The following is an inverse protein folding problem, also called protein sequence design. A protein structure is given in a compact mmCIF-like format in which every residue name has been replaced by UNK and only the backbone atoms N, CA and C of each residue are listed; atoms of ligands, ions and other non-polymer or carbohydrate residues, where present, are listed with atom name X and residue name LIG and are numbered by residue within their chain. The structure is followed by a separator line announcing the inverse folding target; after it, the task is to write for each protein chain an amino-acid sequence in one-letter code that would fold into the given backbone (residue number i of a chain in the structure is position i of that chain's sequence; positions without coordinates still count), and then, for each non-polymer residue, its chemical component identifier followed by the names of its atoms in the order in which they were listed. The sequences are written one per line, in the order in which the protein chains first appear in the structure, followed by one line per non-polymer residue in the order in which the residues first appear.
data_IF_833458029557
#
_entry.id   IF_833458029557
#
_cell.length_a   1.000
_cell.length_b   1.000
_cell.length_c   1.000
_cell.angle_alpha   90.00
_cell.angle_beta   90.00
_cell.angle_gamma   90.00
#
_symmetry.space_group_name_H-M   'P 1'
#
loop_
_entity.id
_entity.type
_entity.pdbx_description
1 polymer ?
#
# COMPACT_ATOMS: atom_id res chain seq x y z
N UNK A 1 -15.73 -19.54 24.29
CA UNK A 1 -13.93 -19.64 25.07
C UNK A 1 -12.88 -19.35 24.02
N UNK A 2 -12.92 -20.61 23.52
CA UNK A 2 -11.75 -20.88 22.62
C UNK A 2 -11.90 -19.91 21.32
N UNK A 3 -12.90 -18.86 20.93
CA UNK A 3 -12.82 -17.54 19.80
C UNK A 3 -12.07 -16.61 20.52
N UNK A 4 -12.00 -16.52 22.03
CA UNK A 4 -11.71 -15.25 22.43
C UNK A 4 -10.05 -15.93 22.33
N UNK A 5 -9.43 -17.34 23.00
CA UNK A 5 -8.22 -16.94 23.08
C UNK A 5 -7.30 -16.92 22.07
N UNK A 6 -8.30 -17.48 20.60
CA UNK A 6 -7.37 -17.24 18.88
C UNK A 6 -7.27 -15.80 18.88
N UNK A 7 -8.38 -15.33 19.17
CA UNK A 7 -8.52 -13.34 18.85
C UNK A 7 -7.18 -12.83 19.90
N UNK A 8 -7.27 -13.30 20.75
CA UNK A 8 -5.96 -12.43 22.34
C UNK A 8 -4.68 -13.07 21.31
N UNK A 9 -4.37 -14.29 20.68
CA UNK A 9 -3.15 -15.04 20.24
C UNK A 9 -2.56 -14.16 18.84
N UNK A 10 -3.73 -14.06 18.11
CA UNK A 10 -3.73 -13.36 16.99
C UNK A 10 -3.18 -11.69 16.71
N UNK A 11 -3.54 -11.18 18.06
CA UNK A 11 -3.58 -9.69 18.34
C UNK A 11 -1.96 -9.60 18.74
N UNK A 12 -1.40 -11.08 19.83
CA UNK A 12 0.03 -10.64 19.92
C UNK A 12 0.84 -10.88 18.78
N UNK A 13 0.43 -11.97 18.12
CA UNK A 13 1.54 -12.31 16.82
C UNK A 13 1.10 -10.84 15.98
N UNK A 14 0.32 -10.01 15.85
CA UNK A 14 0.62 -8.73 15.35
C UNK A 14 1.71 -7.95 15.84
N UNK A 15 1.64 -7.94 17.20
CA UNK A 15 1.89 -6.56 18.09
C UNK A 15 3.36 -6.98 18.30
N UNK A 16 3.61 -8.23 18.09
CA UNK A 16 5.09 -8.57 18.17
C UNK A 16 6.15 -8.51 17.03
N UNK A 17 5.02 -8.62 15.96
CA UNK A 17 5.52 -8.43 14.28
C UNK A 17 5.79 -7.10 14.28
N UNK A 18 5.15 -5.90 14.85
CA UNK A 18 4.83 -4.93 14.66
C UNK A 18 6.17 -4.46 15.40
N UNK A 19 6.41 -4.96 16.56
CA UNK A 19 7.29 -4.15 17.20
C UNK A 19 8.86 -4.71 16.49
N UNK A 20 9.10 -6.05 16.18
CA UNK A 20 10.37 -6.58 15.47
C UNK A 20 10.52 -5.77 14.23
N UNK A 21 9.55 -5.12 13.57
CA UNK A 21 9.62 -4.71 12.23
C UNK A 21 10.23 -3.11 12.97
N UNK A 22 9.80 -2.18 13.56
CA UNK A 22 9.92 -1.30 14.53
C UNK A 22 11.69 -1.02 14.52
N UNK A 23 12.41 -2.19 15.45
CA UNK A 23 13.43 -1.89 15.66
C UNK A 23 14.09 -2.74 14.86
N UNK A 24 13.80 -3.01 13.17
CA UNK A 24 14.51 -3.77 12.12
C UNK A 24 15.51 -2.47 11.80
N UNK A 25 16.72 -2.43 12.05
CA UNK A 25 17.56 -1.46 11.58
C UNK A 25 18.32 -1.36 10.33
N UNK A 26 17.56 -2.27 9.57
CA UNK A 26 18.04 -2.48 8.19
C UNK A 26 17.49 -1.86 7.16
N UNK A 27 17.99 -1.41 6.04
CA UNK A 27 17.05 -1.21 5.01
C UNK A 27 15.69 -1.28 4.29
N UNK A 28 14.55 -1.69 4.23
CA UNK A 28 13.20 -2.01 3.98
C UNK A 28 12.90 -1.13 2.20
N UNK A 29 13.04 -1.86 1.66
CA UNK A 29 12.32 -1.92 0.02
C UNK A 29 11.19 -2.24 0.20
N UNK A 30 10.16 -1.70 -0.77
CA UNK A 30 8.59 -1.92 -0.76
C UNK A 30 8.12 -1.25 -1.83
N UNK A 31 6.92 -1.72 -2.56
CA UNK A 31 6.34 -1.24 -3.07
C UNK A 31 4.57 -0.72 -2.56
N UNK A 32 4.52 0.19 -3.10
CA UNK A 32 3.35 1.40 -3.48
C UNK A 32 2.24 0.71 -4.36
N UNK A 33 0.90 0.44 -4.03
CA UNK A 33 0.40 0.46 -4.99
C UNK A 33 -1.08 1.24 -4.47
N UNK A 34 -1.78 2.46 -5.32
CA UNK A 34 -2.56 3.26 -4.66
C UNK A 34 -3.77 3.60 -6.18
N UNK A 35 -5.01 3.18 -5.64
CA UNK A 35 -5.70 4.11 -6.44
C UNK A 35 -6.82 4.68 -5.94
N UNK A 36 -7.04 6.34 -6.37
CA UNK A 36 -7.53 7.18 -5.77
C UNK A 36 -9.26 7.09 -6.51
N UNK A 37 -9.67 8.05 -5.96
CA UNK A 37 -11.53 7.98 -6.17
C UNK A 37 -11.74 8.21 -7.34
N UNK A 38 -10.97 8.98 -8.49
CA UNK A 38 -11.07 9.63 -10.15
C UNK A 38 -10.40 7.61 -10.63
N UNK A 39 -10.64 6.55 -10.24
CA UNK A 39 -9.70 5.89 -10.78
C UNK A 39 -8.76 5.95 -11.61
N UNK A 40 -7.67 7.24 -10.98
CA UNK A 40 -6.26 6.96 -10.81
C UNK A 40 -5.19 6.12 -10.71
N UNK A 41 -4.65 5.05 -10.76
CA UNK A 41 -4.12 3.85 -10.70
C UNK A 41 -2.67 4.49 -10.48
N UNK A 42 -1.43 4.42 -9.15
CA UNK A 42 0.01 5.21 -9.07
C UNK A 42 0.24 3.16 -8.48
N UNK A 43 1.39 3.22 -9.22
CA UNK A 43 2.53 1.63 -8.31
C UNK A 43 3.68 2.36 -8.74
N UNK A 44 4.10 2.54 -7.71
CA UNK A 44 5.97 3.40 -7.34
C UNK A 44 6.16 2.45 -6.41
N UNK A 45 7.98 1.90 -6.23
CA UNK A 45 8.77 1.60 -5.83
C UNK A 45 9.44 2.76 -4.57
N UNK A 46 9.67 2.53 -3.12
CA UNK A 46 10.51 2.91 -2.41
C UNK A 46 11.06 2.31 -1.15
N UNK A 47 12.14 2.83 -0.55
CA UNK A 47 13.27 2.49 0.53
C UNK A 47 13.17 3.15 1.52
N UNK A 48 12.50 2.75 2.52
CA UNK A 48 13.06 3.30 4.44
C UNK A 48 14.41 2.87 4.34
N UNK A 49 14.76 3.40 5.46
CA UNK A 49 16.52 3.54 5.87
C UNK A 49 16.21 2.76 7.21
N UNK A 50 15.22 2.16 7.88
CA UNK A 50 15.26 1.11 8.48
C UNK A 50 13.28 1.15 8.95
N UNK A 51 13.34 0.20 9.70
CA UNK A 51 11.53 -0.30 10.02
C UNK A 51 10.56 0.39 10.71
N UNK A 52 11.47 1.30 11.93
CA UNK A 52 10.27 2.71 12.12
C UNK A 52 9.85 3.45 11.01
N UNK A 53 10.83 3.86 9.89
CA UNK A 53 10.35 4.72 9.03
C UNK A 53 9.29 4.31 7.59
N UNK A 54 9.82 2.44 7.86
CA UNK A 54 9.07 1.76 7.19
C UNK A 54 7.58 2.30 7.45
N UNK A 55 7.37 1.73 8.80
CA UNK A 55 6.04 1.61 9.50
C UNK A 55 5.29 3.18 9.52
N UNK A 56 5.87 4.30 9.60
CA UNK A 56 5.16 5.36 9.75
C UNK A 56 5.05 5.59 8.02
N UNK A 57 5.71 5.42 6.96
CA UNK A 57 5.42 5.86 5.39
C UNK A 57 4.08 4.98 5.79
N UNK A 58 3.85 3.57 6.16
CA UNK A 58 2.42 2.56 5.71
C UNK A 58 1.48 2.90 6.52
N UNK A 59 1.52 3.48 7.77
CA UNK A 59 0.49 4.32 8.29
C UNK A 59 0.15 5.56 7.54
N UNK A 60 0.80 6.93 7.25
CA UNK A 60 0.78 7.69 6.44
C UNK A 60 0.30 7.42 4.97
N UNK A 61 0.65 6.53 4.22
CA UNK A 61 0.31 5.97 3.29
C UNK A 61 -1.52 5.19 3.18
N UNK A 62 -1.64 4.74 4.15
CA UNK A 62 -3.05 4.45 4.40
C UNK A 62 -4.56 5.40 5.44
N UNK A 63 -3.54 6.82 5.79
CA UNK A 63 -4.30 7.31 6.59
C UNK A 63 -4.74 8.54 4.94
N UNK A 64 -4.01 8.74 4.30
CA UNK A 64 -4.06 9.22 2.84
C UNK A 64 -4.56 8.88 1.91
N UNK A 65 -5.11 7.78 1.61
CA UNK A 65 -5.47 7.05 1.05
C UNK A 65 -7.32 7.13 0.57
N UNK A 66 -7.17 7.86 -0.70
CA UNK A 66 -9.03 7.89 -0.95
C UNK A 66 -9.28 7.04 -1.65
N UNK A 67 -9.08 6.02 -1.82
CA UNK A 67 -9.31 4.58 -2.79
C UNK A 67 -8.03 3.82 -2.11
N UNK A 68 -8.33 2.21 -3.17
CA UNK A 68 -7.68 0.97 -2.61
C UNK A 68 -6.17 1.57 -2.82
N UNK A 69 -5.51 0.91 -1.49
CA UNK A 69 -4.39 0.83 -1.49
C UNK A 69 -3.05 0.07 -0.89
N UNK A 70 -2.29 -0.72 -1.28
CA UNK A 70 -1.68 -1.64 -0.61
C UNK A 70 -0.18 -1.16 -0.36
N UNK A 71 0.47 -1.72 0.23
CA UNK A 71 2.02 -1.71 0.75
C UNK A 71 2.11 -2.81 0.77
N UNK A 72 3.69 -3.30 0.16
CA UNK A 72 4.27 -4.60 0.47
C UNK A 72 5.42 -4.38 0.19
N UNK A 73 6.29 -5.34 1.18
CA UNK A 73 7.62 -5.10 1.25
C UNK A 73 8.38 -5.89 -0.13
N UNK A 74 9.41 -5.87 -0.41
CA UNK A 74 10.20 -6.27 -1.81
C UNK A 74 11.71 -6.41 -1.47
N UNK A 75 12.24 -7.04 -2.20
CA UNK A 75 13.61 -7.34 -2.47
C UNK A 75 14.34 -6.02 -3.06
N UNK A 76 15.23 -5.76 -2.70
CA UNK A 76 16.30 -4.83 -3.24
C UNK A 76 16.10 -4.86 -4.98
N UNK A 77 16.55 -6.16 -5.39
CA UNK A 77 16.37 -6.05 -6.48
C UNK A 77 15.44 -5.55 -7.09
N UNK A 78 14.47 -6.39 -6.73
CA UNK A 78 12.79 -6.02 -7.25
C UNK A 78 12.64 -4.12 -7.54
N UNK A 79 12.73 -3.93 -6.22
CA UNK A 79 12.69 -2.09 -6.14
C UNK A 79 13.26 -1.24 -6.62
N UNK A 80 14.60 -1.46 -7.30
CA UNK A 80 15.77 -0.90 -8.14
C UNK A 80 15.16 -1.30 -9.55
N UNK A 81 14.41 -2.49 -9.61
CA UNK A 81 14.52 -2.79 -11.11
C UNK A 81 12.89 -2.45 -11.26
N UNK A 82 11.76 -1.54 -10.65
CA UNK A 82 11.04 -1.58 -11.11
C UNK A 82 10.52 -0.31 -11.63
N UNK A 83 9.81 -0.10 -12.38
CA UNK A 83 9.71 0.49 -13.59
C UNK A 83 7.60 1.74 -13.04
N UNK A 84 8.20 2.71 -12.44
CA UNK A 84 7.32 3.77 -12.06
C UNK A 84 5.56 3.33 -13.06
N UNK A 85 4.74 2.95 -12.48
CA UNK A 85 3.44 3.32 -13.64
C UNK A 85 2.12 3.73 -13.04
N UNK A 86 1.57 4.85 -13.79
CA UNK A 86 0.64 5.55 -13.76
C UNK A 86 -0.82 5.26 -14.80
N UNK A 87 -1.68 4.90 -14.16
CA UNK A 87 -2.99 5.11 -14.92
C UNK A 87 -3.91 5.67 -14.71
N UNK A 88 -4.43 6.68 -15.66
CA UNK A 88 -6.03 7.00 -15.43
C UNK A 88 -7.11 5.90 -16.28
N UNK A 89 -7.91 5.20 -15.40
CA UNK A 89 -8.88 4.33 -16.18
C UNK A 89 -9.93 5.34 -16.39
N UNK A 90 -9.87 6.56 -15.53
CA UNK A 90 -11.69 7.35 -16.00
C UNK A 90 -11.23 8.10 -17.95
N UNK A 91 -10.15 8.57 -17.89
CA UNK A 91 -9.57 9.01 -18.98
C UNK A 91 -9.50 8.34 -20.29
N UNK A 92 -8.89 6.92 -19.66
CA UNK A 92 -8.77 5.61 -20.78
C UNK A 92 -10.41 5.11 -21.39
N UNK A 93 -11.07 5.12 -20.12
CA UNK A 93 -12.71 5.05 -20.78
C UNK A 93 -13.07 6.18 -21.51
N UNK A 94 -13.18 7.20 -21.12
CA UNK A 94 -13.32 8.54 -22.01
C UNK A 94 -13.16 8.36 -23.89
N UNK A 95 -11.92 7.65 -23.58
CA UNK A 95 -10.70 8.01 -24.98
C UNK A 95 -11.39 6.34 -25.86
N UNK A 96 -11.87 5.59 -25.62
CA UNK A 96 -12.25 4.12 -25.88
C UNK A 96 -13.83 4.28 -26.15
N UNK A 97 -14.61 5.24 -25.49
CA UNK A 97 -16.11 5.59 -25.74
C UNK A 97 -16.53 4.50 -24.89
N UNK A 98 -16.41 4.16 -23.75
CA UNK A 98 -16.50 3.56 -22.59
C UNK A 98 -17.95 4.34 -21.72
N UNK A 99 -19.12 4.21 -21.30
CA UNK A 99 -19.60 5.29 -20.76
C UNK A 99 -19.76 5.44 -19.08
N UNK A 100 -18.68 5.22 -18.38
CA UNK A 100 -18.47 5.30 -17.15
C UNK A 100 -18.84 7.12 -16.55
N UNK A 101 -19.43 7.54 -17.72
CA UNK A 101 -19.59 9.20 -17.01
C UNK A 101 -20.96 9.16 -15.90
N UNK A 102 -20.45 9.33 -15.23
CA UNK A 102 -21.61 9.62 -14.17
C UNK A 102 -22.10 10.73 -14.81
N UNK A 103 -23.92 10.46 -14.83
CA UNK A 103 -24.61 11.72 -15.50
C UNK A 103 -24.96 12.55 -13.99
N UNK A 104 -24.30 13.60 -14.38
CA UNK A 104 -24.36 14.39 -13.48
C UNK A 104 -25.83 15.12 -13.90
N UNK A 105 -27.39 14.50 -13.09
CA UNK A 105 -27.85 15.29 -13.85
C UNK A 105 -28.80 16.59 -13.34
#
# INVERSE_FOLDING_TARGET
MIKTLKRKRDRFVRTTRRIAMMLNPFPIYYIVDSTDCDHYRVTSAGRASCGWQYLKFWDDAFAQAEGPTSVYRVSRKVAENFRRSERDYGAEAYERGNPYSIRYD
#
